data_IF_725109176615
#
_entry.id   IF_725109176615
#
_cell.length_a   1.000
_cell.length_b   1.000
_cell.length_c   1.000
_cell.angle_alpha   90.00
_cell.angle_beta   90.00
_cell.angle_gamma   90.00
#
_symmetry.space_group_name_H-M   'P 1'
#
loop_
_entity.id
_entity.type
_entity.pdbx_description
1 polymer ?
#
# COMPACT_ATOMS: atom_id res chain seq x y z
N UNK A 1 -44.19 -58.43 11.76
CA UNK A 1 -43.67 -56.98 11.42
C UNK A 1 -44.31 -55.86 12.71
N UNK A 2 -43.34 -54.93 13.17
CA UNK A 2 -43.31 -53.86 14.18
C UNK A 2 -44.20 -52.69 13.84
N UNK A 3 -44.88 -51.75 13.99
CA UNK A 3 -44.72 -51.59 15.93
C UNK A 3 -46.30 -50.51 15.87
N UNK A 4 -46.84 -50.46 17.12
CA UNK A 4 -47.96 -49.73 17.77
C UNK A 4 -47.68 -48.16 17.53
N UNK A 5 -48.30 -47.33 17.83
CA UNK A 5 -49.16 -46.35 18.56
C UNK A 5 -48.22 -45.22 19.19
N UNK A 6 -48.09 -43.61 19.60
CA UNK A 6 -49.28 -43.01 19.56
C UNK A 6 -48.95 -41.82 20.34
N UNK A 7 -49.65 -40.99 19.47
CA UNK A 7 -50.09 -39.74 20.77
C UNK A 7 -49.12 -38.62 21.92
N UNK A 8 -49.04 -37.59 21.59
CA UNK A 8 -48.55 -36.74 22.66
C UNK A 8 -49.17 -36.15 23.71
N UNK A 9 -49.05 -36.15 25.01
CA UNK A 9 -49.14 -34.44 25.59
C UNK A 9 -48.38 -33.51 25.96
N UNK A 10 -48.16 -32.22 26.06
CA UNK A 10 -49.16 -31.17 26.18
C UNK A 10 -48.37 -30.89 28.11
N UNK A 11 -48.34 -29.84 28.10
CA UNK A 11 -47.77 -29.20 29.12
C UNK A 11 -46.66 -28.63 29.21
N UNK A 12 -46.36 -27.38 30.12
CA UNK A 12 -46.58 -26.48 30.59
C UNK A 12 -45.26 -24.98 30.36
N UNK A 13 -46.65 -24.37 30.56
CA UNK A 13 -46.18 -22.55 31.12
C UNK A 13 -45.93 -22.29 31.60
N UNK A 14 -44.91 -21.25 32.12
CA UNK A 14 -45.19 -20.78 33.44
C UNK A 14 -44.19 -19.60 32.68
N UNK A 15 -45.12 -18.34 33.24
CA UNK A 15 -44.94 -16.67 33.66
C UNK A 15 -44.17 -16.65 34.52
N UNK A 16 -43.32 -16.05 34.41
CA UNK A 16 -42.70 -15.26 35.79
C UNK A 16 -42.21 -13.57 35.34
N UNK A 17 -42.69 -12.63 35.21
CA UNK A 17 -42.44 -11.78 35.79
C UNK A 17 -41.25 -10.87 36.20
N UNK A 18 -40.27 -10.73 36.05
CA UNK A 18 -39.26 -9.02 36.90
C UNK A 18 -38.99 -8.21 36.32
N UNK A 19 -39.91 -6.99 36.21
CA UNK A 19 -39.36 -5.93 35.92
C UNK A 19 -37.97 -5.38 36.53
N UNK A 20 -37.18 -4.31 35.89
CA UNK A 20 -36.64 -3.24 36.32
C UNK A 20 -35.34 -2.75 35.71
N UNK A 21 -35.25 -1.40 35.68
CA UNK A 21 -34.34 -0.28 35.48
C UNK A 21 -34.09 -0.28 33.74
N UNK A 22 -34.11 0.49 32.89
CA UNK A 22 -34.13 1.33 31.95
C UNK A 22 -32.80 2.12 32.47
N UNK A 23 -31.30 1.63 32.66
CA UNK A 23 -30.34 2.85 32.56
C UNK A 23 -30.26 3.30 31.09
N UNK A 24 -30.39 4.11 30.40
CA UNK A 24 -30.05 4.83 29.42
C UNK A 24 -28.58 5.50 30.01
N UNK A 25 -27.56 5.06 29.18
CA UNK A 25 -26.06 5.46 29.61
C UNK A 25 -25.69 5.97 27.87
N UNK A 26 -26.31 6.89 27.99
CA UNK A 26 -26.26 8.32 26.27
C UNK A 26 -24.74 8.15 26.11
N UNK A 27 -24.63 6.90 24.89
CA UNK A 27 -23.26 6.75 23.96
C UNK A 27 -22.82 8.11 23.85
N UNK A 28 -21.64 8.74 24.63
CA UNK A 28 -21.40 10.40 24.35
C UNK A 28 -20.37 10.00 22.73
N UNK A 29 -20.93 10.98 21.90
CA UNK A 29 -20.07 10.53 20.67
C UNK A 29 -18.94 11.63 20.76
N UNK A 30 -17.92 10.84 20.47
CA UNK A 30 -16.55 11.66 20.18
C UNK A 30 -17.06 13.23 20.09
N UNK A 31 -16.17 14.14 20.51
CA UNK A 31 -16.71 15.71 20.63
C UNK A 31 -15.53 15.69 18.92
N UNK A 32 -15.38 16.60 18.12
CA UNK A 32 -14.84 16.92 16.74
C UNK A 32 -13.88 17.42 17.42
N UNK A 33 -12.75 16.94 17.12
CA UNK A 33 -11.23 17.46 17.50
C UNK A 33 -11.28 18.78 16.76
N UNK A 34 -10.52 19.84 17.63
CA UNK A 34 -10.53 21.36 16.94
C UNK A 34 -9.75 21.06 15.51
N UNK A 35 -10.36 21.88 14.57
CA UNK A 35 -10.06 22.27 13.43
C UNK A 35 -8.74 23.50 13.68
N UNK A 36 -7.47 22.87 14.06
CA UNK A 36 -6.16 24.27 14.55
C UNK A 36 -5.66 24.04 13.13
N UNK A 37 -6.32 25.12 12.13
CA UNK A 37 -5.77 25.63 11.63
C UNK A 37 -4.02 26.48 11.85
N UNK A 38 -3.31 26.06 11.78
CA UNK A 38 -2.13 26.44 12.05
C UNK A 38 -1.93 27.09 10.80
N UNK A 39 -1.31 27.92 10.88
CA UNK A 39 -0.46 28.82 9.74
C UNK A 39 0.87 28.21 9.35
N UNK A 40 0.67 28.00 8.14
CA UNK A 40 2.58 27.84 7.36
C UNK A 40 3.17 28.57 7.89
N UNK A 41 3.68 28.08 8.73
CA UNK A 41 5.46 28.51 9.94
C UNK A 41 5.87 27.94 8.31
N UNK A 42 7.26 28.37 8.05
CA UNK A 42 8.50 28.58 7.25
C UNK A 42 8.56 26.64 7.06
N UNK A 43 7.99 26.33 5.91
CA UNK A 43 8.64 24.47 5.56
C UNK A 43 10.22 24.78 5.61
N UNK A 44 10.42 23.65 6.10
CA UNK A 44 11.96 23.06 6.22
C UNK A 44 12.49 23.20 5.29
N UNK A 45 13.63 23.45 4.33
CA UNK A 45 14.13 23.16 3.31
C UNK A 45 14.12 21.63 2.92
N UNK A 46 13.49 20.68 1.92
CA UNK A 46 13.83 19.63 1.20
C UNK A 46 15.50 19.34 1.85
N UNK A 47 15.50 19.03 2.86
CA UNK A 47 16.73 17.65 3.14
C UNK A 47 16.66 16.59 2.72
N UNK A 48 17.73 16.04 1.35
CA UNK A 48 17.63 14.57 1.39
C UNK A 48 18.40 13.71 2.10
N UNK A 49 17.22 12.50 2.42
CA UNK A 49 17.64 11.33 3.33
C UNK A 49 18.36 10.21 2.31
N UNK A 50 19.78 10.51 2.27
CA UNK A 50 20.55 9.22 1.53
C UNK A 50 20.38 7.78 1.84
N UNK A 51 19.95 7.05 0.96
CA UNK A 51 19.71 5.23 0.76
C UNK A 51 19.41 5.12 2.34
N UNK A 52 19.29 3.44 2.73
CA UNK A 52 18.81 2.80 3.94
C UNK A 52 17.41 2.68 3.72
N UNK A 53 16.94 1.70 4.57
CA UNK A 53 15.41 1.52 4.73
C UNK A 53 14.31 2.74 5.09
N UNK A 54 14.69 3.65 5.34
CA UNK A 54 13.94 4.52 5.60
C UNK A 54 13.85 6.07 4.37
N UNK A 55 14.76 5.89 3.72
CA UNK A 55 14.83 6.45 2.32
C UNK A 55 13.88 5.80 1.50
N UNK A 56 14.40 4.15 1.62
CA UNK A 56 13.63 3.36 1.01
C UNK A 56 11.55 3.45 0.80
N UNK A 57 11.47 4.45 2.38
CA UNK A 57 9.77 4.37 2.58
C UNK A 57 9.31 3.69 4.07
N UNK A 58 10.71 2.31 4.26
CA UNK A 58 9.89 1.46 4.94
C UNK A 58 9.40 2.10 5.90
N UNK A 59 8.70 2.27 6.88
CA UNK A 59 7.29 2.49 8.31
C UNK A 59 6.71 1.74 8.96
N UNK A 60 7.54 0.60 9.55
CA UNK A 60 6.90 -0.55 9.65
C UNK A 60 7.77 -2.15 9.38
N UNK A 61 7.42 -2.88 10.01
CA UNK A 61 7.81 -4.26 10.05
C UNK A 61 7.43 -4.48 8.45
N UNK A 62 8.20 -5.42 7.78
CA UNK A 62 7.90 -6.32 6.41
C UNK A 62 6.75 -7.42 6.59
N UNK A 63 5.92 -7.78 6.03
CA UNK A 63 4.99 -8.51 5.75
C UNK A 63 6.02 -9.91 5.87
N UNK A 64 5.68 -10.60 6.59
CA UNK A 64 5.78 -12.03 6.65
C UNK A 64 6.00 -12.67 5.32
N UNK A 65 7.40 -13.29 5.14
CA UNK A 65 7.12 -14.29 3.83
C UNK A 65 6.82 -13.66 2.76
N UNK A 66 6.29 -11.99 2.80
CA UNK A 66 6.11 -11.33 0.81
C UNK A 66 7.77 -11.53 0.25
N UNK A 67 8.89 -11.23 0.44
CA UNK A 67 9.84 -11.15 -0.12
C UNK A 67 10.52 -12.51 -0.83
N UNK A 68 9.82 -13.83 -0.16
CA UNK A 68 9.80 -15.01 -0.72
C UNK A 68 8.96 -15.07 -1.75
N UNK A 69 7.43 -14.85 -1.24
CA UNK A 69 6.07 -14.68 -1.92
C UNK A 69 6.18 -14.69 -3.75
N UNK A 70 7.38 -12.99 -3.46
CA UNK A 70 7.52 -12.15 -4.89
C UNK A 70 9.00 -12.74 -5.51
N UNK A 71 9.48 -14.24 -4.95
CA UNK A 71 10.43 -14.73 -5.83
C UNK A 71 11.55 -14.30 -5.12
N UNK A 72 11.78 -13.71 -4.30
CA UNK A 72 13.32 -12.57 -3.67
C UNK A 72 14.06 -11.99 -4.55
N UNK A 73 15.13 -12.20 -4.69
CA UNK A 73 15.80 -10.85 -5.46
C UNK A 73 15.14 -11.02 -7.23
N UNK A 74 15.58 -11.97 -7.21
CA UNK A 74 15.28 -12.66 -8.62
C UNK A 74 13.90 -12.58 -9.61
N UNK A 75 12.93 -12.64 -8.59
CA UNK A 75 11.44 -12.39 -8.90
C UNK A 75 11.26 -10.72 -8.83
N UNK A 76 11.80 -10.39 -7.46
CA UNK A 76 11.65 -8.50 -7.63
C UNK A 76 12.63 -7.99 -8.60
N UNK A 77 13.82 -8.68 -9.09
CA UNK A 77 14.57 -7.69 -10.13
C UNK A 77 13.79 -7.84 -11.52
N UNK A 78 13.07 -8.82 -12.05
CA UNK A 78 12.01 -9.57 -13.36
C UNK A 78 10.49 -8.50 -13.07
N UNK A 79 10.18 -8.74 -12.17
CA UNK A 79 8.77 -7.95 -11.36
C UNK A 79 9.00 -6.27 -11.24
N UNK A 80 10.51 -5.68 -11.72
CA UNK A 80 10.67 -4.14 -11.42
C UNK A 80 10.86 -3.94 -12.88
N UNK A 81 12.08 -4.86 -13.67
CA UNK A 81 11.99 -4.89 -14.82
C UNK A 81 10.88 -5.01 -15.79
N UNK A 82 9.60 -5.61 -15.76
CA UNK A 82 9.05 -5.43 -16.62
C UNK A 82 8.15 -4.49 -16.37
N UNK A 83 7.79 -3.90 -15.19
CA UNK A 83 6.80 -2.54 -14.38
C UNK A 83 7.77 -1.36 -15.33
N UNK A 84 8.52 -1.35 -15.26
CA UNK A 84 9.91 -0.04 -16.09
C UNK A 84 9.61 -0.27 -17.49
N UNK A 85 9.59 -1.26 -17.83
CA UNK A 85 9.55 -1.57 -19.54
C UNK A 85 8.28 -1.08 -20.11
N UNK A 86 6.87 -2.00 -19.09
CA UNK A 86 5.83 -1.16 -19.20
C UNK A 86 5.12 0.69 -19.08
N UNK A 87 5.80 1.32 -18.18
CA UNK A 87 5.87 2.67 -17.65
C UNK A 87 6.44 3.37 -19.01
N UNK A 88 7.19 2.84 -19.74
CA UNK A 88 8.34 3.62 -20.54
C UNK A 88 7.01 3.38 -22.11
N UNK A 89 6.26 2.41 -21.74
CA UNK A 89 5.20 2.58 -23.19
C UNK A 89 3.93 3.05 -22.98
N UNK A 90 3.78 3.22 -21.50
CA UNK A 90 1.99 3.61 -21.50
C UNK A 90 2.04 5.17 -21.66
N UNK A 91 0.78 5.05 -23.12
CA UNK A 91 0.86 6.69 -23.07
C UNK A 91 0.60 7.65 -22.12
N UNK A 92 0.20 7.79 -20.85
CA UNK A 92 -0.14 8.26 -19.99
C UNK A 92 1.39 8.82 -18.73
N UNK A 93 1.28 8.05 -18.78
CA UNK A 93 3.07 8.44 -18.08
C UNK A 93 4.65 8.50 -18.76
N UNK A 94 4.73 7.29 -20.13
CA UNK A 94 5.62 7.42 -21.01
C UNK A 94 6.72 8.55 -21.22
N UNK A 95 5.46 9.95 -22.03
CA UNK A 95 6.50 11.05 -22.03
C UNK A 95 7.37 11.50 -20.83
N UNK A 96 6.79 11.80 -19.63
CA UNK A 96 7.22 11.98 -18.65
C UNK A 96 9.11 10.92 -18.23
N UNK A 97 8.86 10.29 -18.71
CA UNK A 97 10.05 9.28 -18.70
C UNK A 97 11.11 9.60 -19.28
N UNK A 98 10.52 9.92 -20.32
CA UNK A 98 11.73 10.57 -21.72
C UNK A 98 12.51 11.79 -21.84
N UNK A 99 11.51 12.64 -20.48
CA UNK A 99 12.13 14.17 -20.51
C UNK A 99 12.88 13.75 -19.03
N UNK A 100 12.83 13.14 -18.35
CA UNK A 100 13.41 12.68 -17.10
C UNK A 100 14.94 11.39 -17.59
N UNK A 101 14.79 10.55 -18.35
CA UNK A 101 15.23 9.97 -18.66
C UNK A 101 16.78 10.20 -19.70
N UNK A 102 16.71 11.17 -20.25
CA UNK A 102 17.82 12.06 -20.71
C UNK A 102 19.09 12.20 -19.60
N UNK A 103 18.58 12.08 -18.47
CA UNK A 103 19.67 12.13 -17.16
C UNK A 103 20.07 10.75 -16.32
N UNK A 104 18.80 9.61 -16.41
CA UNK A 104 18.90 8.73 -15.62
C UNK A 104 18.68 7.65 -16.76
N UNK A 105 19.75 7.10 -16.41
CA UNK A 105 19.70 5.30 -17.24
C UNK A 105 18.48 4.45 -16.62
N UNK A 106 17.66 3.79 -17.88
CA UNK A 106 17.15 3.04 -17.23
C UNK A 106 17.29 1.65 -16.63
N UNK A 107 18.00 1.10 -16.80
CA UNK A 107 18.69 0.11 -15.55
C UNK A 107 19.04 0.42 -14.28
N UNK A 108 19.70 1.81 -14.36
CA UNK A 108 19.58 2.20 -13.21
C UNK A 108 18.40 2.10 -11.96
N UNK A 109 17.12 2.73 -12.97
CA UNK A 109 16.42 2.76 -11.99
C UNK A 109 15.87 1.59 -11.76
N UNK A 110 15.45 0.27 -12.76
CA UNK A 110 15.14 -0.90 -12.71
C UNK A 110 16.09 -1.55 -11.27
N UNK A 111 17.33 -1.32 -11.18
CA UNK A 111 18.20 -2.03 -10.19
C UNK A 111 17.74 -1.08 -8.86
N UNK A 112 17.32 0.15 -8.65
CA UNK A 112 17.16 0.90 -7.61
C UNK A 112 15.65 1.00 -7.29
N UNK A 113 14.56 0.58 -7.82
CA UNK A 113 13.07 0.05 -7.88
C UNK A 113 13.70 -1.44 -7.49
N UNK A 114 13.83 -2.43 -7.84
CA UNK A 114 14.70 -3.75 -7.30
C UNK A 114 14.74 -3.84 -6.13
N UNK A 115 16.22 -2.99 -5.55
CA UNK A 115 16.44 -2.64 -4.46
C UNK A 115 15.78 -2.12 -3.05
N UNK A 116 14.73 -1.05 -3.76
CA UNK A 116 13.59 -0.91 -2.70
C UNK A 116 12.66 -1.87 -2.15
N UNK A 117 12.02 -2.11 -3.45
CA UNK A 117 11.11 -3.53 -3.12
C UNK A 117 11.80 -4.62 -2.21
N UNK A 118 12.94 -5.31 -2.52
CA UNK A 118 14.14 -6.01 -1.88
C UNK A 118 13.52 -5.46 -0.62
N UNK A 119 14.09 -4.40 0.03
CA UNK A 119 14.27 -3.44 1.53
C UNK A 119 12.82 -3.81 2.11
N UNK A 120 11.96 -3.33 1.35
CA UNK A 120 10.10 -3.12 1.62
C UNK A 120 9.59 -4.37 2.34
N UNK A 121 10.22 -5.38 1.73
CA UNK A 121 9.55 -7.18 1.76
C UNK A 121 10.52 -7.55 2.44
N UNK A 122 11.36 -7.30 3.32
CA UNK A 122 12.41 -7.60 4.29
C UNK A 122 13.48 -8.69 3.76
N UNK A 123 13.74 -8.33 2.23
CA UNK A 123 14.89 -8.78 2.01
C UNK A 123 16.33 -8.26 2.46
N UNK A 124 17.09 -8.88 2.47
CA UNK A 124 18.63 -8.92 2.40
C UNK A 124 19.23 -7.87 1.37
N UNK A 125 18.81 -7.12 0.98
CA UNK A 125 19.56 -5.91 -0.03
C UNK A 125 19.83 -4.30 0.65
N UNK A 126 20.22 -3.87 0.39
CA UNK A 126 20.62 -2.26 0.32
C UNK A 126 20.15 -1.49 -0.47
N UNK A 127 19.44 -0.17 0.11
CA UNK A 127 18.58 0.86 -0.86
C UNK A 127 19.87 1.78 -0.84
N UNK A 128 20.29 2.74 -1.75
CA UNK A 128 21.08 3.54 -1.83
C UNK A 128 20.59 5.37 -2.92
N UNK A 129 19.30 4.95 -3.04
CA UNK A 129 18.56 5.88 -3.69
C UNK A 129 18.36 6.91 -2.91
N UNK A 130 18.13 8.30 -2.77
CA UNK A 130 17.21 9.24 -2.12
C UNK A 130 16.20 8.94 -1.69
N UNK A 131 15.37 9.52 -0.73
CA UNK A 131 13.89 9.42 -0.36
C UNK A 131 12.86 10.06 -1.08
N UNK A 132 11.91 8.98 -1.55
CA UNK A 132 10.69 9.21 -1.91
C UNK A 132 10.30 11.02 -2.39
N UNK A 133 10.58 11.57 -1.40
CA UNK A 133 10.20 13.05 -1.47
C UNK A 133 11.26 13.75 -2.56
N UNK A 134 12.31 13.65 -2.20
CA UNK A 134 13.45 14.07 -2.67
C UNK A 134 13.63 13.41 -4.55
N UNK A 135 13.38 12.33 -4.66
CA UNK A 135 13.73 11.65 -5.83
C UNK A 135 12.21 12.34 -6.74
N UNK A 136 11.19 12.36 -6.10
CA UNK A 136 10.02 13.00 -7.47
C UNK A 136 9.66 14.25 -7.50
N UNK A 137 10.46 15.08 -6.27
CA UNK A 137 10.21 16.66 -5.91
C UNK A 137 10.15 17.29 -7.44
N UNK A 138 11.10 17.24 -8.48
CA UNK A 138 10.79 18.08 -9.73
C UNK A 138 10.21 17.61 -10.42
N UNK A 139 9.31 16.25 -10.79
CA UNK A 139 8.99 15.81 -12.13
C UNK A 139 7.24 16.12 -11.60
N UNK A 140 6.66 16.66 -11.37
CA UNK A 140 5.36 17.57 -11.33
C UNK A 140 4.26 16.55 -11.36
N UNK A 141 4.24 15.43 -10.67
CA UNK A 141 3.84 14.20 -11.06
C UNK A 141 2.23 14.44 -10.15
N UNK A 142 1.53 14.56 -10.71
CA UNK A 142 -0.38 14.43 -10.24
C UNK A 142 -0.67 13.66 -10.04
N UNK A 143 -1.61 13.09 -9.59
CA UNK A 143 -2.73 12.33 -8.56
C UNK A 143 -3.36 11.07 -9.76
N UNK A 144 -4.02 11.35 -11.59
CA UNK A 144 -3.98 10.78 -12.55
C UNK A 144 -2.10 9.84 -12.82
N UNK A 145 -1.18 10.76 -13.12
CA UNK A 145 0.08 9.83 -12.98
C UNK A 145 0.34 8.49 -12.29
N UNK A 146 0.07 9.21 -11.00
CA UNK A 146 0.74 8.53 -9.79
C UNK A 146 -0.29 7.03 -9.97
N UNK A 147 -1.75 6.85 -9.98
CA UNK A 147 -2.78 6.01 -10.62
C UNK A 147 -2.13 5.21 -11.69
N UNK A 148 -2.14 5.96 -12.56
CA UNK A 148 -1.17 5.29 -13.61
C UNK A 148 -0.68 4.82 -13.97
N UNK A 149 0.86 4.68 -12.91
CA UNK A 149 2.00 3.69 -12.66
C UNK A 149 1.39 3.12 -11.59
N UNK A 150 0.17 2.91 -10.49
CA UNK A 150 -0.11 1.80 -9.65
C UNK A 150 -0.59 0.64 -10.87
N UNK A 151 -1.59 1.34 -11.73
CA UNK A 151 -1.90 0.10 -12.45
C UNK A 151 -1.27 -0.72 -13.53
N UNK A 152 0.09 0.02 -14.06
CA UNK A 152 1.20 -0.52 -14.25
C UNK A 152 1.94 -1.49 -13.69
N UNK A 153 2.11 -1.32 -12.67
CA UNK A 153 2.62 -1.96 -11.45
C UNK A 153 1.66 -3.60 -11.21
N UNK A 154 0.63 -3.30 -10.76
CA UNK A 154 -0.33 -4.09 -11.49
C UNK A 154 -0.67 -5.24 -12.23
N UNK A 155 -0.50 -4.23 -13.57
CA UNK A 155 -0.51 -5.22 -14.80
C UNK A 155 0.70 -6.11 -15.28
N UNK A 156 1.75 -5.95 -13.81
CA UNK A 156 3.27 -6.50 -14.44
C UNK A 156 3.16 -7.38 -13.28
N UNK A 157 2.58 -7.31 -12.41
CA UNK A 157 2.30 -8.59 -10.83
C UNK A 157 1.64 -9.61 -12.04
N UNK A 158 0.24 -9.26 -12.59
CA UNK A 158 -0.94 -9.97 -12.99
C UNK A 158 -0.27 -10.84 -14.10
N UNK A 159 0.18 -10.64 -15.32
CA UNK A 159 1.73 -10.92 -16.21
C UNK A 159 2.29 -11.73 -15.87
N UNK A 160 2.72 -11.56 -14.22
CA UNK A 160 3.76 -12.62 -13.66
C UNK A 160 3.52 -13.98 -12.88
N UNK A 161 1.94 -13.55 -12.56
CA UNK A 161 1.32 -15.08 -11.75
C UNK A 161 1.31 -14.48 -10.77
N UNK A 162 1.47 -13.32 -9.90
CA UNK A 162 1.75 -13.12 -8.63
C UNK A 162 0.65 -12.72 -7.97
N UNK A 163 0.14 -13.84 -7.12
CA UNK A 163 -1.77 -13.78 -6.53
C UNK A 163 -1.80 -12.66 -5.98
N UNK A 164 -3.28 -12.26 -6.32
CA UNK A 164 -4.19 -10.93 -6.04
C UNK A 164 -4.03 -11.03 -4.29
N UNK A 165 -3.56 -11.70 -3.40
CA UNK A 165 -3.52 -11.29 -1.90
C UNK A 165 -1.93 -11.06 -1.87
N UNK A 166 -0.91 -11.16 -2.84
CA UNK A 166 0.19 -10.88 -2.83
C UNK A 166 0.97 -9.52 -3.18
N UNK A 167 -0.46 -9.62 -4.25
CA UNK A 167 -0.23 -7.98 -4.82
C UNK A 167 -0.67 -7.10 -3.85
N UNK A 168 -1.61 -6.62 -3.13
CA UNK A 168 -2.13 -5.94 -2.11
C UNK A 168 -1.49 -5.95 -0.49
N UNK A 169 -0.75 -7.09 -0.88
CA UNK A 169 0.53 -6.46 0.65
C UNK A 169 1.86 -5.70 -0.04
N UNK A 170 1.62 -5.67 -1.65
CA UNK A 170 3.13 -5.03 -1.91
C UNK A 170 2.77 -3.87 -2.00
N UNK A 171 1.18 -3.21 -2.25
CA UNK A 171 0.40 -2.48 -2.60
C UNK A 171 0.60 -1.49 -1.56
N UNK A 172 -0.07 -2.54 -0.75
CA UNK A 172 -0.53 -1.39 1.12
C UNK A 172 1.19 -1.49 1.60
N UNK A 173 2.14 -1.47 1.55
CA UNK A 173 3.34 -0.74 1.82
C UNK A 173 4.02 0.44 0.58
N UNK A 174 3.29 0.33 -0.21
CA UNK A 174 3.89 1.61 -1.33
C UNK A 174 2.84 2.71 -0.76
N UNK A 175 1.76 2.17 -0.73
CA UNK A 175 0.52 3.32 -0.22
C UNK A 175 1.03 4.61 0.58
N UNK A 176 1.56 4.75 1.24
CA UNK A 176 1.92 5.75 2.33
C UNK A 176 3.17 6.83 1.60
N UNK A 177 4.29 5.88 0.58
CA UNK A 177 4.53 6.90 -0.44
C UNK A 177 3.66 8.15 -0.75
N UNK A 178 2.30 7.68 -1.15
CA UNK A 178 1.47 8.88 -2.01
C UNK A 178 1.94 9.86 -1.79
N UNK A 179 2.16 10.29 -0.51
CA UNK A 179 2.51 11.42 -0.08
C UNK A 179 3.63 12.40 -0.55
N UNK A 180 4.50 11.94 -0.54
CA UNK A 180 5.83 11.76 -0.95
C UNK A 180 6.17 12.02 -2.43
N UNK A 181 5.70 11.62 -3.05
CA UNK A 181 5.60 11.49 -4.21
C UNK A 181 4.36 12.30 -5.58
N UNK A 182 3.61 12.30 -5.19
CA UNK A 182 2.57 13.68 -5.81
C UNK A 182 3.01 15.21 -5.60
N UNK A 183 3.33 15.67 -6.34
CA UNK A 183 3.85 17.19 -5.95
C UNK A 183 3.20 18.12 -6.77
N UNK A 184 2.12 17.80 -7.74
CA UNK A 184 0.96 18.84 -7.94
C UNK A 184 -0.30 18.16 -7.32
N UNK A 185 -1.07 19.12 -7.07
CA UNK A 185 -2.32 19.22 -6.24
C UNK A 185 -3.55 19.64 -7.23
#
# INVERSE_FOLDING_TARGET
>A
MPTFFAFLPATLVSAALLAASATAAAQAAPEPAPAASAAAADAPALVPIPGGPEAAGVRGPAPEGLYQALGEKAGIAALMGDMVDRALKDPRIGPMFENSFKQMRPQALKDSLAAQICVLTGGPCEYEGTDMKYAHAQLKIDKAQFNALVEVLQDAMDARGIPFTQQNRLLALLAPMHRDIITVR
#
